data_IF_020853730496
#
_entry.id   IF_020853730496
#
_cell.length_a   1.000
_cell.length_b   1.000
_cell.length_c   1.000
_cell.angle_alpha   90.00
_cell.angle_beta   90.00
_cell.angle_gamma   90.00
#
_symmetry.space_group_name_H-M   'P 1'
#
loop_
_entity.id
_entity.type
_entity.pdbx_description
1 polymer ?
#
# COMPACT_ATOMS: atom_id res chain seq x y z
N UNK A 1 -12.27 10.91 15.04
CA UNK A 1 -11.04 10.78 15.20
C UNK A 1 -11.52 11.41 16.98
N UNK A 2 -10.89 10.97 18.44
CA UNK A 2 -11.12 11.64 19.60
C UNK A 2 -9.88 12.33 19.67
N UNK A 3 -10.12 13.49 19.09
CA UNK A 3 -8.96 14.56 18.98
C UNK A 3 -10.01 15.82 19.39
N UNK A 4 -9.07 16.92 20.01
CA UNK A 4 -9.79 18.21 19.45
C UNK A 4 -9.68 19.17 18.88
N UNK A 5 -8.94 18.58 17.70
CA UNK A 5 -8.77 19.48 16.60
C UNK A 5 -8.19 18.42 15.40
N UNK A 6 -8.63 18.55 14.23
CA UNK A 6 -8.28 17.64 12.72
C UNK A 6 -6.92 18.16 12.65
N UNK A 7 -6.02 17.81 11.57
CA UNK A 7 -4.96 17.92 10.23
C UNK A 7 -5.29 18.08 9.01
N UNK A 8 -5.59 19.17 8.47
CA UNK A 8 -5.85 19.03 7.10
C UNK A 8 -4.74 19.18 6.18
N UNK A 9 -3.64 18.59 6.22
CA UNK A 9 -2.33 18.87 6.01
C UNK A 9 -2.09 17.29 5.51
N UNK A 10 -2.61 16.88 6.65
CA UNK A 10 -2.71 14.99 6.39
C UNK A 10 -2.24 14.43 7.96
N UNK A 11 -3.33 13.67 8.38
CA UNK A 11 -3.12 12.88 9.06
C UNK A 11 -3.49 11.37 8.95
N UNK A 12 -2.52 10.00 9.30
CA UNK A 12 -2.83 9.33 8.73
C UNK A 12 -3.90 8.00 9.67
N UNK A 13 -4.38 8.71 10.61
CA UNK A 13 -5.32 8.50 12.17
C UNK A 13 -6.72 7.55 11.43
N UNK A 14 -7.39 7.91 10.55
CA UNK A 14 -8.28 7.60 9.61
C UNK A 14 -8.12 6.48 8.89
N UNK A 15 -6.72 6.35 8.38
CA UNK A 15 -6.82 5.31 7.82
C UNK A 15 -6.31 3.91 8.57
N UNK A 16 -5.37 4.23 9.11
CA UNK A 16 -5.03 3.31 10.33
C UNK A 16 -5.65 2.95 11.32
N UNK A 17 -6.77 3.31 11.54
CA UNK A 17 -8.05 3.05 12.06
C UNK A 17 -8.62 2.24 11.10
N UNK A 18 -8.76 1.62 10.07
CA UNK A 18 -9.46 0.98 9.02
C UNK A 18 -8.34 -0.61 8.57
N UNK A 19 -6.89 -0.12 9.28
CA UNK A 19 -6.26 -1.45 9.29
C UNK A 19 -6.65 -2.63 10.23
N UNK A 20 -7.23 -2.70 10.70
CA UNK A 20 -8.28 -4.07 11.16
C UNK A 20 -9.04 -4.71 10.48
N UNK A 21 -9.79 -4.26 9.56
CA UNK A 21 -10.63 -4.15 8.77
C UNK A 21 -11.02 -5.59 7.86
N UNK A 22 -9.56 -5.82 7.22
CA UNK A 22 -9.40 -6.62 6.45
C UNK A 22 -9.12 -6.38 5.22
N UNK A 23 -8.93 -4.94 4.44
CA UNK A 23 -8.81 -4.18 3.16
C UNK A 23 -7.66 -4.46 3.08
N UNK A 24 -6.76 -4.40 1.83
CA UNK A 24 -5.62 -4.50 1.45
C UNK A 24 -5.11 -2.95 1.54
N UNK A 25 -4.24 -2.42 1.97
CA UNK A 25 -4.32 -0.90 1.75
C UNK A 25 -2.55 -0.76 1.05
N UNK A 26 -2.80 0.51 -0.09
CA UNK A 26 -2.21 0.68 -0.94
C UNK A 26 -1.74 2.01 -0.81
N UNK A 27 -0.63 2.66 -0.24
CA UNK A 27 -0.49 4.21 -0.38
C UNK A 27 0.66 4.46 -1.43
N UNK A 28 -0.07 5.87 -1.91
CA UNK A 28 0.76 6.75 -2.49
C UNK A 28 1.41 7.97 -2.27
N UNK A 29 2.46 8.35 -2.87
CA UNK A 29 2.68 9.62 -2.14
C UNK A 29 2.62 10.84 -3.14
N UNK A 30 2.65 10.77 -4.48
CA UNK A 30 2.17 11.56 -5.31
C UNK A 30 0.72 11.48 -5.81
N UNK A 31 0.51 11.89 -7.21
CA UNK A 31 -0.39 13.04 -8.23
C UNK A 31 -0.09 11.42 -8.91
N UNK A 32 1.15 10.77 -9.28
CA UNK A 32 1.49 10.33 -10.14
C UNK A 32 1.42 9.01 -9.75
N UNK A 33 1.72 8.67 -8.90
CA UNK A 33 2.00 7.25 -8.22
C UNK A 33 0.26 7.19 -8.12
N UNK A 34 -0.72 8.19 -7.51
CA UNK A 34 -1.84 7.80 -7.86
C UNK A 34 -2.56 7.04 -8.65
N UNK A 35 -2.03 7.89 -10.35
CA UNK A 35 -2.79 7.53 -11.53
C UNK A 35 -1.97 6.64 -11.79
N UNK A 36 -0.80 5.76 -11.48
CA UNK A 36 -0.30 4.68 -11.50
C UNK A 36 -0.51 3.39 -10.93
N UNK A 37 -0.69 3.30 -9.71
CA UNK A 37 -1.18 2.87 -9.10
C UNK A 37 -2.48 1.81 -8.53
N UNK A 38 -3.05 2.96 -8.65
CA UNK A 38 -5.02 2.47 -9.03
C UNK A 38 -4.96 1.72 -9.24
N UNK A 39 -4.44 1.22 -10.78
CA UNK A 39 -4.73 0.23 -11.37
C UNK A 39 -4.81 -1.19 -11.21
N UNK A 40 -3.29 -1.07 -10.30
CA UNK A 40 -2.55 -1.88 -9.33
C UNK A 40 -3.61 -2.74 -8.33
N UNK A 41 -4.08 -1.81 -7.89
CA UNK A 41 -4.92 -1.95 -6.75
C UNK A 41 -6.33 -2.80 -7.37
N UNK A 42 -6.78 -2.21 -8.40
CA UNK A 42 -8.13 -2.73 -8.82
C UNK A 42 -8.16 -4.63 -9.28
N UNK A 43 -6.78 -4.67 -10.25
CA UNK A 43 -6.44 -5.81 -10.62
C UNK A 43 -6.17 -6.86 -9.70
N UNK A 44 -5.37 -6.18 -8.09
CA UNK A 44 -4.97 -7.08 -7.88
C UNK A 44 -6.32 -7.63 -6.64
N UNK A 45 -7.09 -6.59 -6.02
CA UNK A 45 -8.34 -6.69 -5.90
C UNK A 45 -9.21 -7.44 -6.14
N UNK A 46 -9.53 -7.25 -7.79
CA UNK A 46 -9.95 -8.49 -8.63
C UNK A 46 -9.54 -10.17 -8.56
N UNK A 47 -8.42 -10.32 -8.85
CA UNK A 47 -7.55 -11.35 -9.45
C UNK A 47 -7.65 -12.19 -7.11
N UNK A 48 -6.90 -11.03 -6.47
CA UNK A 48 -6.65 -11.66 -4.93
C UNK A 48 -7.91 -11.54 -4.17
N UNK A 49 -9.48 -11.55 -4.61
CA UNK A 49 -10.71 -11.15 -3.87
C UNK A 49 -10.65 -10.93 -2.62
N UNK A 50 -9.58 -9.22 -2.17
CA UNK A 50 -9.50 -8.93 -1.58
C UNK A 50 -9.83 -7.61 -1.55
N UNK A 51 -10.86 -6.78 -0.89
CA UNK A 51 -11.07 -5.41 -1.21
C UNK A 51 -9.76 -4.53 -1.01
N UNK A 52 -9.18 -3.51 -1.21
CA UNK A 52 -8.77 -2.40 -1.60
C UNK A 52 -8.88 -1.08 -0.50
N UNK A 53 -7.92 -0.36 0.11
CA UNK A 53 -8.04 1.18 0.42
C UNK A 53 -7.07 1.38 -0.21
N UNK A 54 -7.19 1.90 -1.35
CA UNK A 54 -6.36 2.75 -2.10
C UNK A 54 -6.52 3.90 -1.72
N UNK A 55 -4.93 4.30 -0.95
CA UNK A 55 -5.11 5.91 -0.51
C UNK A 55 -3.64 7.33 -0.41
N UNK A 56 -3.73 7.91 -0.23
CA UNK A 56 -3.06 9.17 -0.84
C UNK A 56 -3.53 10.11 0.53
N UNK A 57 -2.53 11.50 0.93
CA UNK A 57 -2.51 12.42 1.19
C UNK A 57 -3.54 13.36 1.11
N UNK A 58 -4.22 13.35 1.68
CA UNK A 58 -5.80 14.58 1.74
C UNK A 58 -4.47 16.11 1.64
N UNK A 59 -5.32 17.14 1.07
CA UNK A 59 -4.71 18.28 0.95
C UNK A 59 -3.30 18.53 0.16
N UNK A 60 -2.76 17.44 0.46
CA UNK A 60 -1.02 17.93 0.29
C UNK A 60 -0.79 16.79 -1.14
N UNK A 61 -1.43 15.37 -1.42
CA UNK A 61 -1.41 15.01 -2.41
C UNK A 61 -3.21 15.32 -3.46
N UNK A 62 -4.18 15.73 -2.53
CA UNK A 62 -5.12 15.31 -3.41
C UNK A 62 -5.70 17.04 -3.87
N UNK A 63 -4.80 18.28 -3.80
CA UNK A 63 -5.24 19.37 -4.03
C UNK A 63 -3.89 19.95 -4.61
N UNK A 64 -2.93 19.41 -4.88
CA UNK A 64 -1.86 19.56 -5.60
C UNK A 64 -2.37 19.68 -7.18
N UNK A 65 -1.27 20.67 -8.11
CA UNK A 65 -1.52 20.24 -9.40
C UNK A 65 -0.45 20.20 -9.84
N UNK A 66 -0.14 18.94 -11.15
CA UNK A 66 0.46 18.79 -11.26
C UNK A 66 0.45 18.20 -12.86
N UNK A 67 1.45 17.99 -13.85
CA UNK A 67 1.45 17.67 -15.15
C UNK A 67 1.71 16.30 -14.77
N UNK A 68 1.27 15.13 -15.36
CA UNK A 68 1.44 13.63 -15.16
C UNK A 68 1.49 12.77 -16.51
N UNK A 69 2.00 12.10 -16.46
CA UNK A 69 1.93 11.20 -17.45
C UNK A 69 0.52 10.52 -17.31
N UNK A 70 -0.51 10.43 -18.42
CA UNK A 70 -1.86 9.37 -18.33
C UNK A 70 -1.85 8.33 -19.10
N UNK A 71 -2.46 7.41 -19.00
CA UNK A 71 -2.40 5.92 -19.43
C UNK A 71 -3.35 5.91 -20.64
N UNK A 72 -3.19 5.43 -21.79
CA UNK A 72 -4.59 5.02 -22.58
C UNK A 72 -5.18 3.85 -22.41
N UNK A 73 -6.60 3.67 -22.94
CA UNK A 73 -7.47 2.99 -22.30
C UNK A 73 -7.11 1.35 -22.64
N UNK A 74 -6.10 1.22 -23.71
CA UNK A 74 -5.56 0.15 -24.32
C UNK A 74 -4.82 -0.63 -23.74
N UNK A 75 -4.15 0.43 -22.60
CA UNK A 75 -2.75 0.15 -21.67
C UNK A 75 -3.08 -0.70 -20.56
N UNK A 76 -4.68 0.16 -20.45
CA UNK A 76 -5.20 -0.33 -18.54
C UNK A 76 -6.11 -1.53 -19.25
N UNK A 77 -6.47 -1.56 -20.40
CA UNK A 77 -7.43 -3.22 -20.74
C UNK A 77 -7.32 -4.63 -20.95
N UNK A 78 -4.99 -4.16 -21.23
CA UNK A 78 -4.21 -5.23 -21.17
C UNK A 78 -3.90 -5.51 -19.90
N UNK A 79 -3.98 -4.72 -18.52
CA UNK A 79 -3.61 -5.11 -17.04
C UNK A 79 -4.23 -6.02 -16.51
N UNK A 80 -6.03 -6.26 -17.22
CA UNK A 80 -7.25 -6.53 -16.55
C UNK A 80 -7.05 -8.08 -16.65
N UNK A 81 -7.11 -8.99 -15.80
CA UNK A 81 -7.81 -9.98 -15.86
C UNK A 81 -8.95 -10.37 -15.95
N UNK A 82 -9.50 -11.07 -17.46
CA UNK A 82 -10.93 -10.80 -17.78
C UNK A 82 -11.74 -12.32 -17.13
N UNK A 83 -10.78 -13.69 -16.57
CA UNK A 83 -11.22 -14.92 -15.91
C UNK A 83 -11.44 -14.46 -14.75
N UNK A 84 -10.77 -13.34 -13.94
CA UNK A 84 -10.80 -12.77 -12.31
C UNK A 84 -12.34 -11.91 -12.20
N UNK A 85 -12.59 -11.47 -13.63
CA UNK A 85 -13.54 -10.50 -13.64
C UNK A 85 -15.01 -11.22 -13.84
N UNK A 86 -14.63 -12.54 -14.82
CA UNK A 86 -15.80 -13.26 -14.62
C UNK A 86 -16.20 -14.03 -13.24
N UNK A 87 -14.77 -14.37 -12.69
CA UNK A 87 -15.16 -15.09 -11.77
C UNK A 87 -15.93 -14.33 -10.52
N UNK A 88 -15.82 -13.23 -10.54
CA UNK A 88 -16.23 -11.89 -9.17
C UNK A 88 -17.92 -11.86 -9.85
N UNK A 89 -18.43 -11.39 -10.94
CA UNK A 89 -19.69 -11.55 -11.70
C UNK A 89 -20.31 -12.74 -11.65
N UNK A 90 -19.69 -13.94 -11.25
CA UNK A 90 -20.37 -14.66 -11.40
C UNK A 90 -20.53 -15.27 -9.88
N UNK A 91 -20.34 -14.96 -9.08
CA UNK A 91 -20.10 -14.57 -7.40
C UNK A 91 -21.12 -13.89 -6.75
N UNK A 92 -21.74 -12.74 -7.84
CA UNK A 92 -23.28 -12.27 -8.00
C UNK A 92 -24.53 -12.63 -7.54
N UNK A 93 -25.19 -11.94 -6.15
CA UNK A 93 -26.13 -12.95 -5.93
C UNK A 93 -27.53 -13.01 -6.94
N UNK A 94 -27.37 -14.40 -7.61
CA UNK A 94 -28.68 -14.29 -8.51
C UNK A 94 -29.78 -15.34 -8.03
N UNK A 95 -30.72 -14.86 -8.26
CA UNK A 95 -31.98 -15.68 -8.01
C UNK A 95 -32.35 -17.22 -8.32
N UNK A 96 -31.90 -17.34 -9.55
CA UNK A 96 -31.96 -18.51 -10.12
C UNK A 96 -30.89 -19.89 -9.14
N UNK A 97 -29.77 -18.98 -8.88
CA UNK A 97 -28.74 -19.82 -8.27
C UNK A 97 -28.58 -19.00 -6.34
N UNK A 98 -29.80 -19.11 -5.86
CA UNK A 98 -29.61 -18.57 -4.53
C UNK A 98 -28.47 -19.36 -3.28
N UNK A 99 -27.87 -17.85 -3.06
CA UNK A 99 -26.94 -18.61 -1.82
C UNK A 99 -26.55 -17.36 -0.60
N UNK A 100 -26.85 -17.91 0.42
CA UNK A 100 -26.70 -17.31 1.50
C UNK A 100 -24.91 -16.63 1.66
N UNK A 101 -24.52 -15.23 2.27
CA UNK A 101 -23.81 -15.06 2.08
C UNK A 101 -23.78 -14.13 4.09
N UNK A 102 -22.70 -14.05 4.20
CA UNK A 102 -22.64 -12.92 5.66
C UNK A 102 -23.72 -13.05 7.01
N UNK A 103 -23.77 -14.45 6.98
CA UNK A 103 -25.07 -14.94 8.09
C UNK A 103 -23.59 -14.89 9.82
N UNK A 104 -24.52 -14.84 10.68
CA UNK A 104 -23.93 -14.55 11.94
C UNK A 104 -23.64 -16.34 11.99
N UNK A 105 -22.40 -16.21 12.46
CA UNK A 105 -22.04 -18.20 12.48
C UNK A 105 -21.31 -18.16 14.11
N UNK A 106 -21.86 -19.42 14.67
CA UNK A 106 -21.83 -20.07 16.07
C UNK A 106 -20.14 -20.27 16.77
N UNK A 107 -19.35 -20.08 17.70
CA UNK A 107 -18.05 -20.52 17.49
C UNK A 107 -17.86 -21.75 16.87
N UNK A 108 -18.33 -23.07 16.52
CA UNK A 108 -17.80 -23.90 16.22
C UNK A 108 -17.78 -23.58 14.42
N UNK A 109 -18.07 -22.91 13.87
CA UNK A 109 -17.92 -22.62 11.96
C UNK A 109 -17.21 -21.33 12.06
N UNK A 110 -17.50 -20.19 13.15
CA UNK A 110 -17.03 -19.22 12.94
C UNK A 110 -15.25 -18.86 13.11
N UNK A 111 -14.33 -19.50 13.82
CA UNK A 111 -12.99 -20.16 13.40
C UNK A 111 -12.66 -20.14 12.57
N UNK A 112 -13.04 -21.19 11.94
CA UNK A 112 -12.84 -22.08 10.81
C UNK A 112 -12.94 -20.64 9.57
N UNK A 113 -14.35 -20.25 9.52
CA UNK A 113 -14.20 -19.21 8.37
C UNK A 113 -13.17 -18.21 8.68
N UNK A 114 -12.95 -17.98 9.73
CA UNK A 114 -11.63 -16.53 9.49
C UNK A 114 -10.24 -17.14 9.25
N UNK A 115 -9.93 -18.72 9.43
CA UNK A 115 -8.69 -19.16 9.22
C UNK A 115 -8.46 -19.28 7.93
N UNK A 116 -9.73 -19.48 7.10
CA UNK A 116 -9.69 -20.18 6.04
C UNK A 116 -10.03 -18.91 4.90
N UNK A 117 -9.49 -17.78 5.30
CA UNK A 117 -8.92 -16.69 4.83
C UNK A 117 -7.65 -16.32 4.61
N UNK A 118 -7.01 -16.99 5.53
CA UNK A 118 -5.62 -16.52 5.34
C UNK A 118 -4.15 -16.73 4.00
N UNK A 119 -4.99 -18.09 3.05
CA UNK A 119 -4.21 -17.92 1.87
C UNK A 119 -4.47 -16.96 1.12
N UNK A 120 -5.54 -16.17 1.16
CA UNK A 120 -5.97 -14.96 0.21
C UNK A 120 -4.85 -13.83 0.57
N UNK A 121 -4.49 -13.80 2.17
CA UNK A 121 -3.86 -12.93 2.40
C UNK A 121 -2.29 -13.03 2.15
N UNK A 122 -1.87 -14.12 2.42
CA UNK A 122 0.08 -14.64 2.24
C UNK A 122 -0.55 -14.63 1.17
N UNK A 123 -1.22 -14.80 0.18
CA UNK A 123 -0.69 -14.32 -1.50
C UNK A 123 -0.63 -13.09 -2.32
N UNK A 124 -1.43 -11.91 -1.01
CA UNK A 124 -1.75 -11.02 -1.68
C UNK A 124 -0.49 -10.06 -2.01
N UNK A 125 0.51 -9.61 -1.41
CA UNK A 125 1.56 -9.36 -1.62
C UNK A 125 2.49 -9.86 -2.96
N UNK A 126 2.42 -10.86 -3.46
CA UNK A 126 3.14 -11.01 -4.99
C UNK A 126 1.96 -10.69 -6.02
N UNK A 127 0.69 -11.00 -5.83
CA UNK A 127 -0.16 -10.34 -7.00
C UNK A 127 -0.05 -8.67 -6.65
N UNK A 128 0.25 -8.44 -5.78
CA UNK A 128 0.17 -6.73 -5.67
C UNK A 128 1.75 -6.66 -6.56
N UNK A 129 3.04 -6.89 -6.49
CA UNK A 129 3.88 -7.31 -6.77
C UNK A 129 3.92 -7.45 -8.25
N UNK A 130 3.20 -8.45 -8.70
CA UNK A 130 2.82 -8.59 -10.12
C UNK A 130 2.28 -8.13 -10.63
N UNK A 131 1.41 -6.87 -10.27
CA UNK A 131 1.14 -6.01 -11.57
C UNK A 131 1.49 -4.61 -11.39
N UNK A 132 2.16 -4.19 -10.55
CA UNK A 132 3.52 -3.95 -10.11
C UNK A 132 4.76 -3.41 -11.44
N UNK A 133 4.75 -5.04 -11.61
CA UNK A 133 5.88 -5.42 -12.34
C UNK A 133 5.43 -4.82 -13.46
N UNK A 134 3.72 -5.64 -14.33
CA UNK A 134 3.23 -5.17 -14.94
C UNK A 134 3.26 -3.70 -15.95
N UNK A 135 2.91 -2.70 -14.32
CA UNK A 135 2.76 -1.11 -14.81
C UNK A 135 4.12 -0.79 -15.07
N UNK A 136 5.54 -1.58 -14.41
CA UNK A 136 6.57 -1.43 -14.60
C UNK A 136 7.18 -1.15 -15.98
N UNK A 137 6.90 -2.47 -16.39
CA UNK A 137 7.38 -2.95 -17.82
C UNK A 137 6.41 -2.10 -18.67
N UNK A 138 5.54 -1.13 -18.82
CA UNK A 138 4.91 -0.38 -19.46
C UNK A 138 4.71 1.09 -19.60
N UNK A 139 5.29 1.72 -18.43
CA UNK A 139 5.99 2.96 -18.11
C UNK A 139 7.33 3.19 -18.12
N UNK A 140 8.23 2.39 -17.33
CA UNK A 140 9.25 2.43 -17.28
C UNK A 140 9.29 2.73 -15.84
N UNK A 141 8.53 2.37 -14.74
CA UNK A 141 9.10 2.58 -13.48
C UNK A 141 9.50 1.37 -12.83
N UNK A 142 9.55 1.80 -11.20
CA UNK A 142 10.28 0.54 -10.80
C UNK A 142 9.82 0.44 -9.19
N UNK A 143 8.37 0.27 -9.49
CA UNK A 143 7.09 0.34 -8.49
C UNK A 143 7.52 -0.79 -7.62
N UNK A 144 7.57 -1.23 -6.45
CA UNK A 144 7.61 -1.93 -5.58
C UNK A 144 6.75 -2.26 -4.12
N UNK A 145 6.80 -3.32 -3.49
CA UNK A 145 6.08 -3.56 -2.07
C UNK A 145 7.10 -2.33 -1.55
N UNK A 146 7.92 -2.27 -1.47
CA UNK A 146 8.63 -1.15 -0.42
C UNK A 146 10.22 -0.62 -1.42
N UNK A 147 10.27 0.74 -1.99
CA UNK A 147 11.11 1.21 -2.30
C UNK A 147 12.43 1.72 -1.42
N UNK A 148 13.40 1.07 -1.71
CA UNK A 148 14.49 1.84 -1.72
C UNK A 148 15.25 2.99 -2.59
N UNK A 149 15.58 3.94 -1.63
CA UNK A 149 16.34 5.36 -2.10
C UNK A 149 17.53 5.53 -1.20
N UNK A 150 18.68 5.54 -1.71
CA UNK A 150 20.05 6.02 -0.87
C UNK A 150 20.89 5.68 -1.29
N UNK A 151 21.97 5.46 -0.38
CA UNK A 151 23.30 5.11 -0.36
C UNK A 151 22.90 3.39 -0.50
N UNK A 152 23.95 2.76 -1.12
CA UNK A 152 24.44 1.42 -1.31
C UNK A 152 24.44 0.98 -0.16
N UNK A 153 26.04 1.62 0.76
CA UNK A 153 26.57 1.37 2.13
C UNK A 153 25.46 2.51 3.48
N UNK A 154 24.42 2.77 3.05
CA UNK A 154 23.50 3.49 4.40
C UNK A 154 23.89 2.77 5.97
N UNK A 155 24.13 3.31 6.34
CA UNK A 155 24.16 3.24 7.81
C UNK A 155 22.74 4.05 8.56
N UNK A 156 22.14 4.61 7.95
CA UNK A 156 20.56 5.01 8.61
C UNK A 156 20.11 5.29 7.31
N UNK A 157 18.74 4.70 7.91
CA UNK A 157 17.29 4.75 6.57
C UNK A 157 16.39 5.20 7.59
N UNK A 158 15.37 6.19 6.76
CA UNK A 158 14.33 6.27 7.54
C UNK A 158 12.96 5.42 6.27
N UNK A 159 12.09 4.99 7.56
CA UNK A 159 10.91 4.41 7.24
C UNK A 159 9.75 5.42 6.93
N UNK A 160 9.01 5.63 5.64
CA UNK A 160 8.28 6.36 5.63
C UNK A 160 6.82 5.76 4.86
N UNK A 161 5.79 6.89 4.95
CA UNK A 161 4.30 6.28 3.60
C UNK A 161 4.01 7.55 3.35
N UNK A 162 3.46 7.73 2.26
CA UNK A 162 2.69 8.97 1.87
C UNK A 162 3.47 10.07 1.45
N UNK A 163 3.18 11.01 0.83
CA UNK A 163 3.60 12.62 0.82
C UNK A 163 4.95 12.95 1.29
N UNK A 164 5.09 12.82 2.40
CA UNK A 164 6.26 13.08 3.07
C UNK A 164 7.76 11.70 2.39
N UNK A 165 7.28 10.76 1.30
CA UNK A 165 8.37 10.42 1.05
C UNK A 165 9.05 11.24 0.07
N UNK A 166 8.64 12.00 -1.07
CA UNK A 166 8.74 13.02 -2.17
C UNK A 166 10.35 14.27 -1.19
N UNK A 167 9.61 14.74 -0.10
CA UNK A 167 10.13 15.44 0.37
C UNK A 167 11.74 15.22 1.32
N UNK A 168 11.48 13.21 1.45
CA UNK A 168 12.43 12.73 1.89
C UNK A 168 13.64 12.30 0.72
N UNK A 169 12.83 11.79 -0.78
CA UNK A 169 14.24 11.90 -1.49
C UNK A 169 14.88 12.86 -2.01
N UNK A 170 14.20 13.94 -1.62
CA UNK A 170 14.76 15.00 -2.11
C UNK A 170 16.14 15.42 -1.03
N UNK A 171 15.56 15.13 0.07
CA UNK A 171 16.44 15.22 1.43
C UNK A 171 17.39 14.09 1.58
N UNK A 172 17.15 13.09 0.83
CA UNK A 172 18.32 11.99 0.78
C UNK A 172 19.17 12.02 -0.53
N UNK A 173 19.01 12.91 -1.79
CA UNK A 173 19.73 13.19 -2.75
C UNK A 173 20.61 14.67 -2.25
N UNK A 174 20.20 15.27 -1.57
CA UNK A 174 20.86 16.21 -0.94
C UNK A 174 21.96 16.04 -0.18
N UNK A 175 21.83 15.06 0.87
CA UNK A 175 22.59 14.81 2.10
C UNK A 175 23.61 13.63 1.40
N UNK A 176 23.40 12.74 0.03
CA UNK A 176 23.90 12.19 -0.87
C UNK A 176 25.11 12.72 -1.20
N UNK A 177 24.78 13.82 -1.87
CA UNK A 177 25.71 14.61 -2.51
C UNK A 177 26.64 15.39 -1.59
N UNK A 178 26.78 15.47 -0.09
CA UNK A 178 27.57 15.59 0.88
C UNK A 178 27.72 14.51 1.32
N UNK A 179 27.80 13.24 0.96
CA UNK A 179 29.23 11.95 1.47
C UNK A 179 28.29 11.36 2.26
N UNK A 180 26.74 11.63 2.91
CA UNK A 180 25.96 11.09 3.86
C UNK A 180 25.66 9.34 3.50
N UNK A 181 25.91 8.36 4.26
CA UNK A 181 25.37 7.15 4.56
C UNK A 181 23.97 6.71 4.88
N UNK A 182 23.53 7.68 3.79
CA UNK A 182 21.61 7.46 4.29
C UNK A 182 21.00 7.12 3.63
N UNK A 183 19.47 6.65 3.54
CA UNK A 183 18.52 6.12 3.05
C UNK A 183 16.95 5.83 3.50
N UNK A 184 15.99 6.10 2.36
CA UNK A 184 14.66 5.85 2.92
C UNK A 184 14.09 4.39 2.32
N UNK A 185 13.07 3.87 3.02
CA UNK A 185 12.32 2.62 2.31
C UNK A 185 11.22 3.24 2.70
N UNK A 186 10.18 3.66 1.20
CA UNK A 186 8.87 4.14 1.38
C UNK A 186 7.86 2.64 1.10
N UNK A 187 7.26 2.86 2.15
CA UNK A 187 5.92 2.12 1.75
C UNK A 187 4.91 2.31 1.38
N UNK A 188 4.86 0.98 0.06
CA UNK A 188 3.48 1.30 -0.68
C UNK A 188 2.55 0.41 -0.34
N UNK A 189 3.00 -1.05 0.09
CA UNK A 189 1.95 -2.35 0.67
C UNK A 189 1.71 -2.43 2.12
N UNK A 190 0.83 -1.28 2.74
CA UNK A 190 0.87 -1.45 4.28
C UNK A 190 0.15 -2.45 4.66
N UNK A 191 -0.64 -3.12 4.21
CA UNK A 191 -1.38 -4.39 4.46
C UNK A 191 -2.00 -5.20 2.93
N UNK A 192 -1.74 -6.62 3.12
CA UNK A 192 -0.83 -7.02 4.59
C UNK A 192 0.88 -6.73 4.64
N UNK A 193 1.24 -6.60 5.65
CA UNK A 193 2.62 -6.50 5.44
C UNK A 193 3.29 -7.50 5.17
N UNK A 194 4.74 -7.54 4.56
CA UNK A 194 5.52 -8.27 3.90
C UNK A 194 6.61 -8.21 4.60
N UNK A 195 6.82 -8.62 5.57
CA UNK A 195 8.19 -8.22 6.61
C UNK A 195 8.87 -8.87 5.39
N UNK A 196 9.48 -9.76 4.99
CA UNK A 196 10.21 -10.19 4.29
C UNK A 196 10.95 -8.90 3.02
N UNK A 197 9.89 -8.91 2.10
CA UNK A 197 10.22 -7.73 1.64
C UNK A 197 10.60 -6.19 1.94
N UNK A 198 10.31 -6.02 3.13
CA UNK A 198 10.98 -4.90 3.88
C UNK A 198 12.27 -5.12 4.15
N UNK A 199 12.44 -6.04 4.89
CA UNK A 199 13.92 -6.27 4.95
C UNK A 199 14.90 -6.60 3.64
N UNK A 200 14.52 -7.36 2.64
CA UNK A 200 15.05 -7.13 1.83
C UNK A 200 15.42 -5.53 0.73
N UNK A 201 14.54 -4.75 1.16
CA UNK A 201 14.99 -3.64 0.71
C UNK A 201 15.91 -2.51 1.30
N UNK A 202 16.19 -3.29 2.73
CA UNK A 202 16.99 -2.54 3.83
C UNK A 202 18.64 -3.02 3.58
N UNK A 203 19.60 -2.14 3.12
CA UNK A 203 20.92 -2.40 3.04
C UNK A 203 21.31 -2.92 4.32
N UNK A 204 22.67 -4.19 4.22
CA UNK A 204 22.69 -5.36 5.29
C UNK A 204 23.40 -3.84 6.04
N UNK A 205 23.94 -3.32 5.42
CA UNK A 205 24.78 -1.86 6.40
C UNK A 205 24.05 -1.34 7.39
N UNK A 206 22.94 -1.05 6.86
CA UNK A 206 22.03 -0.09 7.79
C UNK A 206 22.26 -0.33 9.42
N UNK A 207 22.76 0.57 10.56
CA UNK A 207 22.78 -0.05 11.96
C UNK A 207 21.71 0.94 12.73
N UNK A 208 21.41 1.88 11.62
CA UNK A 208 19.81 2.84 13.02
C UNK A 208 18.63 3.01 11.73
N UNK A 209 17.35 2.31 12.23
CA UNK A 209 16.59 2.33 11.47
C UNK A 209 15.44 3.63 12.27
N UNK A 210 14.56 4.48 11.60
CA UNK A 210 13.65 5.41 11.89
C UNK A 210 12.47 5.44 11.12
N UNK A 211 11.52 5.07 11.91
CA UNK A 211 10.50 5.09 11.22
C UNK A 211 9.69 6.84 11.40
N UNK A 212 9.09 7.09 10.41
CA UNK A 212 8.31 8.04 10.70
C UNK A 212 6.51 8.22 10.49
N UNK A 213 5.71 7.74 11.07
CA UNK A 213 4.42 7.88 11.48
C UNK A 213 4.06 9.15 11.12
N UNK A 214 3.04 9.32 10.66
CA UNK A 214 1.91 10.76 9.94
C UNK A 214 1.10 11.02 11.23
N UNK A 215 0.72 10.20 12.01
CA UNK A 215 -0.11 10.40 12.81
C UNK A 215 0.61 10.13 14.94
N UNK A 216 -0.91 10.35 15.74
CA UNK A 216 -0.51 9.78 16.68
C UNK A 216 -1.75 8.92 17.38
N UNK A 217 -1.12 7.71 17.69
CA UNK A 217 -2.05 6.73 18.75
C UNK A 217 -2.32 6.84 19.58
N UNK A 218 -3.23 7.80 20.34
CA UNK A 218 -3.37 7.90 22.08
C UNK A 218 -3.25 6.66 22.47
N UNK A 219 -2.27 6.14 23.63
CA UNK A 219 -2.79 5.52 24.56
C UNK A 219 -2.14 3.90 24.08
N UNK A 220 -1.19 4.15 22.57
CA UNK A 220 -0.65 3.18 22.37
C UNK A 220 1.03 3.12 22.28
N UNK A 221 1.90 2.45 22.48
CA UNK A 221 3.16 2.58 22.82
C UNK A 221 4.20 3.08 21.80
N UNK A 222 3.69 2.44 21.07
CA UNK A 222 3.71 3.38 19.51
C UNK A 222 3.42 3.68 18.76
N UNK A 223 3.45 3.98 17.09
CA UNK A 223 2.69 4.74 16.19
C UNK A 223 2.63 3.38 15.10
N UNK A 224 1.86 3.41 14.39
CA UNK A 224 0.87 2.19 13.48
C UNK A 224 1.97 1.44 12.83
N UNK A 225 2.59 2.22 12.47
CA UNK A 225 4.10 1.86 11.36
C UNK A 225 5.17 1.39 11.33
N UNK A 226 5.23 2.03 13.27
CA UNK A 226 6.11 1.40 14.01
C UNK A 226 6.20 0.22 14.67
N UNK A 227 5.03 -0.15 14.76
CA UNK A 227 4.69 -1.45 15.60
C UNK A 227 4.71 -2.64 14.70
#
# INVERSE_FOLDING_TARGET
VASHALNIFGDHSDVYACRQTGCAMLCESSVQEVMDLTPVAHCAALKGKIPFINFFDGFRTSHEIQKIETWDYEDLEDLVDKDAIKEFRAHALNPNHPCERGSAQNPDTFFQAREACNPYYDAMPAIVQEYMDKVNAKIGTNYKLFNYHGAEDAESVIIAMGSVCDTIDETIDYLLAQGKKVGVVKVRLYRPFCAQALVDAIPDTVKYINVLDRTKEPGSLGEPLYL
#
